data_IF_291691324978
#
_entry.id   IF_291691324978
#
_cell.length_a   1.000
_cell.length_b   1.000
_cell.length_c   1.000
_cell.angle_alpha   90.00
_cell.angle_beta   90.00
_cell.angle_gamma   90.00
#
_symmetry.space_group_name_H-M   'P 1'
#
loop_
_entity.id
_entity.type
_entity.pdbx_description
1 polymer ?
#
# COMPACT_ATOMS: atom_id res chain seq x y z
N UNK A 1 -26.55 -80.17 14.96
CA UNK A 1 -25.93 -79.81 13.76
C UNK A 1 -25.25 -78.62 13.22
N UNK A 2 -24.35 -77.99 13.53
CA UNK A 2 -23.06 -78.73 12.64
C UNK A 2 -23.26 -77.65 10.80
N UNK A 3 -22.49 -76.17 11.37
CA UNK A 3 -21.65 -75.78 10.09
C UNK A 3 -22.47 -74.82 9.47
N UNK A 4 -21.91 -73.92 8.90
CA UNK A 4 -20.47 -72.71 8.85
C UNK A 4 -20.82 -71.90 8.39
N UNK A 5 -20.03 -70.62 8.13
CA UNK A 5 -19.64 -69.51 7.74
C UNK A 5 -19.87 -68.82 6.84
N UNK A 6 -20.31 -67.65 6.73
CA UNK A 6 -19.45 -66.28 5.94
C UNK A 6 -19.88 -64.58 5.98
N UNK A 7 -19.59 -63.96 6.60
CA UNK A 7 -17.87 -63.11 6.46
C UNK A 7 -18.13 -61.95 5.75
N UNK A 8 -18.54 -61.02 6.41
CA UNK A 8 -18.25 -59.59 5.79
C UNK A 8 -18.28 -58.81 7.30
N UNK A 9 -16.92 -58.04 7.26
CA UNK A 9 -16.13 -56.85 8.03
C UNK A 9 -16.80 -55.65 8.36
N UNK A 10 -17.11 -55.92 9.35
CA UNK A 10 -16.94 -54.11 10.37
C UNK A 10 -15.80 -53.47 10.07
N UNK A 11 -16.71 -52.48 9.46
CA UNK A 11 -15.97 -51.02 9.83
C UNK A 11 -16.50 -49.81 10.13
N UNK A 12 -16.37 -49.95 11.56
CA UNK A 12 -16.97 -48.91 12.03
C UNK A 12 -16.22 -47.29 11.56
N UNK A 13 -16.70 -46.61 10.96
CA UNK A 13 -16.21 -44.98 10.68
C UNK A 13 -16.06 -44.75 12.59
N UNK A 14 -14.86 -45.19 12.98
CA UNK A 14 -15.20 -44.03 14.53
C UNK A 14 -14.95 -42.44 13.97
N UNK A 15 -15.98 -41.96 14.64
CA UNK A 15 -16.30 -40.74 15.20
C UNK A 15 -14.73 -40.19 16.16
N UNK A 16 -13.68 -39.79 15.37
CA UNK A 16 -12.22 -39.82 16.11
C UNK A 16 -13.36 -38.30 16.66
N UNK A 17 -13.52 -38.47 18.22
CA UNK A 17 -13.00 -37.58 19.20
C UNK A 17 -11.97 -36.00 19.02
N UNK A 18 -12.38 -35.40 18.17
CA UNK A 18 -11.38 -34.25 17.97
C UNK A 18 -12.08 -33.67 18.96
N UNK A 19 -11.93 -33.74 20.09
CA UNK A 19 -12.68 -32.78 21.23
C UNK A 19 -11.64 -32.76 22.25
N UNK A 20 -10.09 -33.01 22.48
CA UNK A 20 -8.92 -33.04 23.66
C UNK A 20 -7.77 -33.02 23.26
N UNK A 21 -7.46 -31.54 22.15
CA UNK A 21 -6.28 -30.87 22.09
C UNK A 21 -7.06 -29.35 21.55
N UNK A 22 -8.01 -29.04 21.98
CA UNK A 22 -8.11 -27.35 22.00
C UNK A 22 -7.35 -27.48 23.05
N UNK A 23 -6.66 -25.95 23.55
CA UNK A 23 -6.43 -25.41 24.95
C UNK A 23 -7.67 -25.10 24.86
N UNK A 24 -8.55 -25.65 26.46
CA UNK A 24 -9.44 -24.98 26.93
C UNK A 24 -8.95 -23.99 27.61
N UNK A 25 -8.84 -23.02 26.75
CA UNK A 25 -8.28 -21.48 27.39
C UNK A 25 -9.72 -20.91 28.50
N UNK A 26 -9.49 -21.34 29.21
CA UNK A 26 -9.92 -20.85 30.84
C UNK A 26 -9.77 -20.02 30.79
N UNK A 27 -9.50 -18.74 30.12
CA UNK A 27 -9.21 -17.01 29.99
C UNK A 27 -10.71 -16.38 29.95
N UNK A 28 -11.37 -16.53 30.97
CA UNK A 28 -12.66 -14.84 31.22
C UNK A 28 -11.50 -13.76 31.07
N UNK A 29 -10.21 -13.94 30.15
CA UNK A 29 -9.27 -12.96 29.85
C UNK A 29 -9.99 -12.44 28.58
N UNK A 30 -10.63 -11.07 28.89
CA UNK A 30 -11.04 -10.34 27.45
C UNK A 30 -9.88 -10.23 26.83
N UNK A 31 -9.82 -10.64 25.30
CA UNK A 31 -8.96 -10.57 23.96
C UNK A 31 -8.01 -9.46 24.34
N UNK A 32 -7.08 -9.56 24.71
CA UNK A 32 -6.62 -7.93 24.98
C UNK A 32 -6.21 -7.16 23.70
N UNK A 33 -7.16 -6.26 23.82
CA UNK A 33 -7.22 -4.98 22.88
C UNK A 33 -5.53 -4.81 22.71
N UNK A 34 -4.84 -5.39 21.97
CA UNK A 34 -3.91 -4.55 21.32
C UNK A 34 -4.38 -3.17 20.69
N UNK A 35 -5.75 -2.40 21.12
CA UNK A 35 -5.76 -1.16 21.31
C UNK A 35 -5.44 -0.37 21.47
N UNK A 36 -4.13 0.35 21.23
CA UNK A 36 -3.65 1.75 21.61
C UNK A 36 -4.86 2.15 21.69
N UNK A 37 -4.85 3.14 23.07
CA UNK A 37 -6.20 4.05 23.90
C UNK A 37 -6.14 4.94 23.08
N UNK A 38 -6.25 5.28 21.93
CA UNK A 38 -6.79 6.57 21.17
C UNK A 38 -8.57 6.78 21.11
N UNK A 39 -9.24 6.92 21.43
CA UNK A 39 -9.82 8.41 20.78
C UNK A 39 -11.08 8.13 20.08
N UNK A 40 -11.79 9.03 20.40
CA UNK A 40 -12.81 8.68 19.44
C UNK A 40 -12.78 8.07 18.04
N UNK A 41 -13.88 7.26 17.90
CA UNK A 41 -13.86 6.77 16.47
C UNK A 41 -14.02 7.83 15.26
N UNK A 42 -13.57 7.37 14.03
CA UNK A 42 -13.01 8.62 13.48
C UNK A 42 -14.61 8.59 12.65
N UNK A 43 -14.81 9.86 11.87
CA UNK A 43 -15.75 10.11 11.03
C UNK A 43 -15.45 9.58 9.84
N UNK A 44 -16.24 9.77 8.82
CA UNK A 44 -16.53 9.39 7.09
C UNK A 44 -15.29 10.43 6.72
N UNK A 45 -15.02 11.66 7.17
CA UNK A 45 -14.38 12.76 6.33
C UNK A 45 -13.12 12.48 7.03
N UNK A 46 -13.00 12.08 7.84
CA UNK A 46 -11.73 11.96 8.63
C UNK A 46 -10.78 10.86 8.03
N UNK A 47 -11.85 9.56 7.55
CA UNK A 47 -11.42 8.48 7.02
C UNK A 47 -10.97 8.85 6.23
N UNK A 48 -11.77 9.76 5.24
CA UNK A 48 -11.63 9.42 3.90
C UNK A 48 -10.17 10.35 3.70
N UNK A 49 -9.77 11.68 4.43
CA UNK A 49 -8.58 12.39 4.69
C UNK A 49 -7.35 11.17 5.02
N UNK A 50 -7.61 10.05 6.07
CA UNK A 50 -7.03 9.62 6.48
C UNK A 50 -6.30 8.48 5.19
N UNK A 51 -7.20 8.23 4.58
CA UNK A 51 -6.89 7.07 3.38
C UNK A 51 -6.46 7.90 2.50
N UNK A 52 -6.54 9.00 1.74
CA UNK A 52 -6.18 9.57 0.65
C UNK A 52 -4.92 9.72 1.27
N UNK A 53 -4.69 10.48 2.40
CA UNK A 53 -3.40 11.24 2.74
C UNK A 53 -2.50 10.00 2.44
N UNK A 54 -2.74 8.53 2.90
CA UNK A 54 -1.98 7.49 3.52
C UNK A 54 -1.46 7.13 1.91
N UNK A 55 -2.21 7.41 0.87
CA UNK A 55 -2.30 6.58 -0.73
C UNK A 55 -1.51 7.65 -1.52
N UNK A 56 -1.99 9.37 -1.02
CA UNK A 56 -1.05 10.34 -1.89
C UNK A 56 0.50 10.32 -1.36
N UNK A 57 1.46 8.95 -1.49
CA UNK A 57 2.84 9.37 -1.04
C UNK A 57 3.38 9.78 -1.99
N UNK A 58 5.08 9.28 -2.05
CA UNK A 58 5.75 9.66 -3.05
C UNK A 58 5.75 8.80 -4.23
N UNK A 59 4.81 7.23 -4.81
CA UNK A 59 4.57 7.26 -5.73
C UNK A 59 4.12 7.99 -6.72
N UNK A 60 3.11 9.56 -6.29
CA UNK A 60 2.63 10.05 -7.71
C UNK A 60 3.93 10.58 -7.83
N UNK A 61 5.10 10.55 -7.81
CA UNK A 61 6.28 11.65 -7.91
C UNK A 61 6.85 10.89 -9.10
N UNK A 62 6.83 9.77 -8.98
CA UNK A 62 7.40 8.66 -9.96
C UNK A 62 6.35 7.88 -10.85
N UNK A 63 4.99 8.47 -11.01
CA UNK A 63 4.05 8.24 -12.42
C UNK A 63 4.63 8.83 -13.69
N UNK A 64 5.66 9.70 -13.69
CA UNK A 64 6.08 10.88 -15.08
C UNK A 64 6.72 9.38 -15.91
N UNK A 65 8.04 8.64 -14.80
CA UNK A 65 8.75 7.64 -15.12
C UNK A 65 7.69 6.22 -15.52
N UNK A 66 6.97 5.63 -14.84
CA UNK A 66 6.21 5.01 -15.65
C UNK A 66 5.45 5.49 -17.04
N UNK A 67 5.18 6.50 -17.08
CA UNK A 67 4.76 6.46 -18.50
C UNK A 67 5.23 7.13 -19.81
N UNK A 68 6.18 7.17 -19.36
CA UNK A 68 7.70 7.11 -19.97
C UNK A 68 7.95 5.63 -20.47
N UNK A 69 7.92 4.24 -19.98
CA UNK A 69 7.91 3.35 -20.26
C UNK A 69 6.78 2.67 -21.00
N UNK A 70 5.76 3.12 -20.66
CA UNK A 70 4.26 2.46 -21.47
C UNK A 70 4.25 3.45 -22.85
N UNK A 71 4.28 4.65 -22.61
CA UNK A 71 4.02 5.75 -23.70
C UNK A 71 2.53 6.31 -22.92
N UNK A 72 2.00 7.33 -23.64
CA UNK A 72 1.13 8.20 -22.72
C UNK A 72 -0.54 7.31 -22.99
N UNK A 73 -0.82 6.61 -24.29
CA UNK A 73 -1.83 5.98 -24.29
C UNK A 73 -1.78 4.89 -23.79
N UNK A 74 -1.59 3.94 -23.66
CA UNK A 74 -1.28 2.86 -23.07
C UNK A 74 -0.78 3.28 -21.48
N UNK A 75 -0.12 4.24 -20.97
CA UNK A 75 -0.02 4.21 -19.45
C UNK A 75 -1.58 4.49 -18.85
N UNK A 76 -2.54 5.70 -19.82
CA UNK A 76 -3.72 6.17 -19.31
C UNK A 76 -4.90 5.10 -18.86
N UNK A 77 -4.57 4.23 -20.34
CA UNK A 77 -5.59 3.04 -20.29
C UNK A 77 -5.11 1.59 -19.40
N UNK A 78 -3.99 1.27 -19.45
CA UNK A 78 -2.89 0.35 -18.64
C UNK A 78 -3.38 1.01 -16.62
N UNK A 79 -3.28 2.29 -16.41
CA UNK A 79 -3.08 3.12 -15.02
C UNK A 79 -4.79 2.58 -14.66
N UNK A 80 -5.68 3.52 -15.80
CA UNK A 80 -7.06 2.93 -14.86
C UNK A 80 -7.39 1.84 -15.32
N UNK A 81 -6.79 0.76 -15.96
CA UNK A 81 -7.29 -0.58 -15.96
C UNK A 81 -6.59 -1.00 -14.33
N UNK A 82 -5.78 -0.82 -14.01
CA UNK A 82 -4.88 -1.50 -13.00
C UNK A 82 -5.88 -0.77 -11.86
N UNK A 83 -6.36 0.51 -11.55
CA UNK A 83 -7.06 0.97 -10.30
C UNK A 83 -8.24 0.11 -10.39
N UNK A 84 -8.90 -0.38 -10.97
CA UNK A 84 -10.05 -0.66 -11.59
C UNK A 84 -9.92 -2.33 -11.00
N UNK A 85 -8.45 -2.99 -11.52
CA UNK A 85 -8.51 -4.34 -10.44
C UNK A 85 -8.13 -4.45 -9.58
N UNK A 86 -7.16 -3.02 -9.05
CA UNK A 86 -6.89 -2.77 -7.58
C UNK A 86 -7.87 -2.79 -6.77
N UNK A 87 -8.78 -1.70 -6.84
CA UNK A 87 -10.17 -1.76 -6.22
C UNK A 87 -11.02 -2.16 -6.05
N UNK A 88 -10.93 -3.27 -6.97
CA UNK A 88 -12.20 -4.50 -7.21
C UNK A 88 -11.21 -5.73 -6.34
N UNK A 89 -10.01 -5.82 -6.65
CA UNK A 89 -9.07 -7.13 -5.33
C UNK A 89 -9.57 -6.41 -3.89
N UNK A 90 -9.36 -5.65 -3.39
CA UNK A 90 -9.68 -4.56 -2.32
C UNK A 90 -11.11 -4.78 -1.84
N UNK A 91 -12.52 -4.94 -2.52
CA UNK A 91 -13.19 -5.11 -2.15
C UNK A 91 -13.73 -6.69 -1.64
N UNK A 92 -13.26 -7.22 -3.09
CA UNK A 92 -12.83 -8.74 -2.26
C UNK A 92 -12.39 -9.16 -1.16
N UNK A 93 -11.38 -8.38 -0.94
CA UNK A 93 -10.87 -8.67 0.89
C UNK A 93 -11.30 -8.29 1.81
N UNK A 94 -12.12 -7.20 1.47
CA UNK A 94 -13.25 -6.45 2.41
C UNK A 94 -14.55 -7.66 2.61
N UNK A 95 -15.17 -8.20 1.69
CA UNK A 95 -15.97 -8.97 1.59
C UNK A 95 -15.85 -10.26 2.21
N UNK A 96 -14.86 -11.06 1.77
CA UNK A 96 -14.38 -12.07 2.31
C UNK A 96 -13.84 -12.29 4.03
N UNK A 97 -13.66 -10.98 4.21
CA UNK A 97 -13.20 -10.67 5.78
C UNK A 97 -14.83 -10.36 6.74
N UNK A 98 -15.44 -9.83 5.94
CA UNK A 98 -16.98 -9.35 6.70
C UNK A 98 -17.75 -11.03 6.38
N UNK A 99 -18.05 -12.04 5.77
CA UNK A 99 -18.02 -13.40 5.69
C UNK A 99 -17.55 -13.93 6.76
N UNK A 100 -15.95 -14.11 7.22
CA UNK A 100 -15.68 -14.89 8.11
C UNK A 100 -16.19 -13.95 9.31
N UNK A 101 -15.90 -12.87 9.44
CA UNK A 101 -16.43 -12.08 10.69
C UNK A 101 -17.91 -12.31 10.79
N UNK A 102 -18.73 -12.48 10.30
CA UNK A 102 -19.94 -12.76 10.46
C UNK A 102 -20.46 -14.47 10.90
N UNK A 103 -19.48 -15.34 10.23
CA UNK A 103 -19.40 -16.60 10.44
C UNK A 103 -18.77 -16.86 11.69
N UNK A 104 -17.83 -16.34 12.26
CA UNK A 104 -17.08 -16.75 13.29
C UNK A 104 -17.59 -15.65 14.80
N UNK A 105 -18.43 -15.04 14.18
CA UNK A 105 -18.96 -13.74 15.58
C UNK A 105 -17.49 -12.83 16.01
N UNK A 106 -16.67 -12.74 15.36
CA UNK A 106 -15.54 -11.78 15.47
C UNK A 106 -15.80 -10.27 14.91
N UNK A 107 -15.44 -9.30 15.91
CA UNK A 107 -15.25 -8.02 15.11
C UNK A 107 -13.49 -7.84 14.70
N UNK A 108 -13.60 -7.58 13.76
CA UNK A 108 -12.32 -7.26 12.85
C UNK A 108 -11.27 -8.15 12.92
N UNK A 109 -10.51 -8.43 12.20
CA UNK A 109 -9.25 -9.40 11.62
C UNK A 109 -8.29 -8.64 11.22
N UNK A 110 -7.27 -9.36 11.33
CA UNK A 110 -5.79 -8.80 10.81
C UNK A 110 -5.98 -9.61 9.71
N UNK A 111 -5.06 -9.21 8.70
CA UNK A 111 -5.04 -10.43 7.36
C UNK A 111 -4.59 -11.33 7.15
N UNK A 112 -3.30 -11.53 8.35
CA UNK A 112 -3.05 -12.98 8.78
C UNK A 112 -4.21 -14.32 8.85
N UNK A 113 -4.71 -13.39 10.32
CA UNK A 113 -6.08 -13.72 10.44
C UNK A 113 -7.34 -14.29 9.55
N UNK A 114 -7.55 -13.23 9.09
CA UNK A 114 -8.40 -12.98 7.87
C UNK A 114 -8.54 -14.67 7.20
N UNK A 115 -6.92 -14.74 6.68
CA UNK A 115 -6.42 -15.65 5.41
C UNK A 115 -6.50 -17.08 6.71
N UNK A 116 -6.13 -17.10 8.01
CA UNK A 116 -6.02 -18.26 8.72
C UNK A 116 -7.78 -18.70 8.96
N UNK A 117 -8.33 -17.88 9.31
CA UNK A 117 -9.87 -18.12 9.44
C UNK A 117 -10.85 -18.80 8.68
N UNK A 118 -10.91 -18.29 7.20
CA UNK A 118 -10.94 -18.24 5.83
C UNK A 118 -10.67 -19.94 5.59
N UNK A 119 -9.09 -20.43 5.75
CA UNK A 119 -8.83 -21.83 5.51
C UNK A 119 -9.75 -22.52 6.39
N UNK A 120 -9.39 -22.25 7.63
CA UNK A 120 -10.08 -23.27 8.62
C UNK A 120 -11.61 -23.53 8.38
N UNK A 121 -12.63 -23.16 7.82
CA UNK A 121 -13.81 -23.22 6.85
C UNK A 121 -14.01 -23.92 5.94
N UNK A 122 -12.73 -24.26 5.64
CA UNK A 122 -12.48 -24.81 4.22
C UNK A 122 -12.41 -26.16 4.20
N UNK A 123 -12.42 -27.17 3.35
CA UNK A 123 -12.19 -28.95 3.37
C UNK A 123 -10.85 -28.76 3.78
N UNK A 124 -10.64 -30.02 4.05
CA UNK A 124 -9.56 -30.82 5.18
C UNK A 124 -8.05 -30.50 4.55
N UNK A 125 -8.22 -30.06 3.42
CA UNK A 125 -6.90 -29.90 2.93
C UNK A 125 -6.64 -28.11 3.24
N UNK A 126 -7.41 -27.58 3.05
CA UNK A 126 -7.29 -25.50 3.56
C UNK A 126 -7.04 -26.12 5.16
N UNK A 127 -7.83 -26.78 5.68
CA UNK A 127 -7.76 -26.47 7.03
C UNK A 127 -6.17 -26.86 7.61
N UNK A 128 -5.49 -28.06 7.23
CA UNK A 128 -4.11 -28.33 7.26
C UNK A 128 -3.20 -27.10 7.11
N UNK A 129 -3.90 -26.42 6.07
CA UNK A 129 -2.76 -25.16 5.68
C UNK A 129 -2.95 -24.26 6.05
N UNK A 130 -3.81 -23.97 7.32
CA UNK A 130 -3.97 -22.50 7.40
C UNK A 130 -3.13 -21.99 8.23
N UNK A 131 -1.99 -22.41 9.35
CA UNK A 131 -1.47 -21.77 9.36
C UNK A 131 -0.03 -21.30 8.54
N UNK A 132 0.04 -22.40 7.66
CA UNK A 132 0.80 -21.94 6.90
C UNK A 132 0.24 -20.54 5.67
N UNK A 133 -0.94 -20.59 5.24
CA UNK A 133 -1.56 -19.14 4.74
C UNK A 133 -1.38 -17.88 5.64
N UNK A 134 -1.87 -18.39 7.15
CA UNK A 134 -1.65 -17.24 8.07
C UNK A 134 -0.01 -16.44 7.62
N UNK A 135 0.66 -17.24 8.16
CA UNK A 135 2.46 -16.76 8.11
C UNK A 135 2.36 -16.09 6.81
N UNK A 136 2.17 -16.72 5.24
CA UNK A 136 2.34 -16.61 4.02
C UNK A 136 2.23 -14.76 3.71
N UNK A 137 0.74 -14.63 4.13
CA UNK A 137 -0.04 -13.57 4.31
C UNK A 137 0.82 -12.45 5.13
N UNK A 138 1.46 -12.61 5.83
CA UNK A 138 2.40 -11.55 7.07
C UNK A 138 3.37 -11.83 6.30
N UNK A 139 4.00 -12.88 6.06
CA UNK A 139 5.39 -12.91 5.09
C UNK A 139 5.22 -11.52 3.41
N UNK A 140 4.47 -11.95 3.41
CA UNK A 140 3.79 -10.87 2.05
C UNK A 140 3.92 -9.83 2.69
N UNK A 141 2.90 -9.29 3.78
CA UNK A 141 2.95 -7.80 4.38
C UNK A 141 3.94 -7.24 4.59
N UNK A 142 4.92 -8.22 5.55
CA UNK A 142 6.65 -7.57 5.98
C UNK A 142 7.57 -7.06 4.22
N UNK A 143 7.45 -8.25 3.35
CA UNK A 143 8.22 -7.51 2.24
C UNK A 143 7.51 -6.59 1.61
N UNK A 144 5.62 -6.59 1.48
CA UNK A 144 5.54 -5.10 0.86
C UNK A 144 6.22 -3.83 1.84
N UNK A 145 5.93 -4.11 3.29
CA UNK A 145 6.69 -3.09 4.23
C UNK A 145 8.29 -2.83 3.50
N UNK A 146 8.65 -3.65 3.31
CA UNK A 146 10.91 -3.28 3.57
C UNK A 146 10.63 -2.53 2.37
N UNK A 147 9.94 -3.23 1.13
CA UNK A 147 10.18 -2.44 -0.36
C UNK A 147 9.83 -0.92 -0.01
N UNK A 148 8.49 -0.78 0.88
CA UNK A 148 7.97 0.86 0.98
C UNK A 148 8.86 1.31 1.41
N UNK A 149 9.37 0.73 2.83
CA UNK A 149 10.92 1.52 3.46
C UNK A 149 12.19 1.78 2.15
N UNK A 150 12.17 1.03 1.45
CA UNK A 150 13.70 0.98 0.43
C UNK A 150 13.28 2.15 -0.62
N UNK A 151 11.94 2.50 -0.66
CA UNK A 151 11.66 3.23 -2.19
C UNK A 151 11.76 5.00 -1.35
N UNK A 152 11.36 4.53 0.38
CA UNK A 152 10.81 5.93 0.68
C UNK A 152 12.69 6.35 0.73
N UNK A 153 13.23 5.55 1.42
CA UNK A 153 15.33 5.66 1.22
C UNK A 153 15.99 6.38 0.16
N UNK A 154 15.81 5.64 -0.57
CA UNK A 154 16.29 5.86 -2.32
C UNK A 154 15.30 7.20 -2.74
N UNK A 155 14.35 7.81 -2.66
CA UNK A 155 13.93 9.00 -2.40
C UNK A 155 14.14 10.07 -1.31
N UNK A 156 14.48 9.89 -1.10
CA UNK A 156 15.16 11.05 0.36
C UNK A 156 16.62 11.13 -0.10
N UNK A 157 17.63 9.74 -0.26
CA UNK A 157 18.82 10.48 -0.78
C UNK A 157 18.94 11.07 -2.25
N UNK A 158 18.17 10.77 -2.81
CA UNK A 158 17.73 11.12 -4.83
C UNK A 158 18.00 12.44 -4.12
N UNK A 159 16.54 13.32 -3.50
CA UNK A 159 16.29 14.65 -3.07
C UNK A 159 17.53 15.34 -2.61
N UNK A 160 18.21 14.64 -1.47
CA UNK A 160 18.63 14.98 -0.89
C UNK A 160 20.48 15.14 -1.53
N UNK A 161 20.78 14.46 -2.69
CA UNK A 161 21.82 14.33 -3.52
C UNK A 161 21.81 15.51 -4.58
N UNK A 162 20.19 15.58 -5.22
CA UNK A 162 20.20 17.23 -6.18
C UNK A 162 20.20 18.73 -5.47
N UNK A 163 20.19 18.71 -3.99
CA UNK A 163 20.49 19.65 -3.17
C UNK A 163 21.78 20.44 -2.86
N UNK A 164 21.98 18.69 -2.01
CA UNK A 164 23.53 18.91 -1.73
C UNK A 164 25.16 19.29 -2.42
N UNK A 165 24.75 18.25 -4.04
CA UNK A 165 25.45 18.29 -4.72
C UNK A 165 25.81 20.07 -5.61
N UNK A 166 24.59 20.67 -5.48
CA UNK A 166 24.73 22.11 -5.62
C UNK A 166 25.62 23.48 -5.07
N UNK A 167 26.23 22.29 -3.44
CA UNK A 167 26.94 23.03 -2.85
C UNK A 167 28.59 22.40 -2.50
N UNK A 168 28.45 21.28 -2.64
CA UNK A 168 29.07 19.77 -2.35
C UNK A 168 30.05 19.67 -3.28
N UNK A 169 30.79 18.85 -3.78
CA UNK A 169 31.41 17.57 -4.82
C UNK A 169 30.25 16.99 -5.01
N UNK A 170 30.36 16.21 -6.11
CA UNK A 170 29.10 15.21 -6.33
C UNK A 170 29.56 14.09 -5.81
N UNK A 171 28.63 13.60 -4.83
CA UNK A 171 29.12 12.02 -4.01
C UNK A 171 28.46 11.05 -4.25
N UNK A 172 28.38 9.67 -4.33
CA UNK A 172 27.47 8.90 -4.75
C UNK A 172 26.03 8.78 -3.69
N UNK A 173 25.44 8.36 -4.49
CA UNK A 173 23.54 8.31 -3.84
C UNK A 173 23.85 7.40 -2.55
N UNK A 174 24.73 6.54 -2.62
CA UNK A 174 25.01 5.30 -1.57
C UNK A 174 25.46 5.72 -0.15
N UNK A 175 26.54 7.15 -0.57
CA UNK A 175 26.32 7.74 0.72
C UNK A 175 25.65 8.30 1.43
N UNK A 176 24.60 9.27 0.15
CA UNK A 176 23.54 9.91 1.01
C UNK A 176 22.61 9.23 1.75
N UNK A 177 22.40 7.55 1.48
CA UNK A 177 21.83 6.63 2.16
C UNK A 177 22.03 6.30 3.63
N UNK A 178 23.49 6.02 3.20
CA UNK A 178 24.22 6.27 4.72
C UNK A 178 24.38 6.87 5.93
N UNK A 179 24.19 8.46 5.17
CA UNK A 179 24.14 9.52 5.97
C UNK A 179 22.35 9.51 6.62
N UNK A 180 21.49 9.26 5.75
CA UNK A 180 19.81 8.81 6.52
C UNK A 180 19.54 7.70 7.34
N UNK A 181 20.93 6.92 7.53
CA UNK A 181 20.71 5.75 8.66
C UNK A 181 20.52 6.33 9.90
N UNK A 182 21.59 7.15 10.47
CA UNK A 182 21.80 7.62 11.56
C UNK A 182 19.94 8.29 12.24
N UNK A 183 19.52 9.47 11.69
CA UNK A 183 18.29 9.80 12.28
C UNK A 183 17.27 9.02 11.88
N UNK A 184 17.16 8.22 10.96
CA UNK A 184 16.30 7.04 11.00
C UNK A 184 16.46 5.91 12.30
N UNK A 185 17.77 5.96 12.50
CA UNK A 185 17.74 5.02 13.41
C UNK A 185 17.21 5.64 14.94
N UNK A 186 17.17 6.74 14.72
CA UNK A 186 17.26 7.81 15.61
C UNK A 186 15.41 8.03 15.82
N UNK A 187 14.70 8.35 14.68
CA UNK A 187 13.68 8.01 14.95
C UNK A 187 12.45 6.68 15.10
N UNK A 188 13.00 5.55 14.86
CA UNK A 188 12.76 4.81 15.24
C UNK A 188 13.13 4.45 16.81
N UNK A 189 13.86 4.85 17.21
CA UNK A 189 14.12 4.94 19.13
C UNK A 189 12.73 5.90 19.84
N UNK A 190 11.95 6.30 18.89
CA UNK A 190 11.06 7.08 19.38
C UNK A 190 10.07 6.16 19.89
N UNK A 191 9.67 5.44 20.91
CA UNK A 191 8.74 4.92 21.31
C UNK A 191 7.32 5.35 21.78
N UNK A 192 7.38 6.26 21.79
CA UNK A 192 5.65 7.19 21.99
C UNK A 192 5.36 8.18 20.59
N UNK A 193 4.87 7.56 19.61
CA UNK A 193 4.45 8.14 18.38
C UNK A 193 3.80 9.24 18.51
N UNK A 194 3.41 9.87 19.78
CA UNK A 194 2.41 11.30 19.83
C UNK A 194 3.31 12.26 19.91
N UNK A 195 4.84 12.11 20.05
CA UNK A 195 5.62 13.20 20.05
C UNK A 195 6.21 13.33 18.61
N UNK A 196 5.81 12.01 17.69
CA UNK A 196 5.68 12.54 16.03
C UNK A 196 4.79 13.03 15.38
N UNK A 197 3.55 12.97 16.26
CA UNK A 197 2.23 13.72 15.49
C UNK A 197 2.34 15.38 15.11
N UNK A 198 2.94 15.86 15.83
CA UNK A 198 2.94 17.53 15.47
C UNK A 198 3.79 17.58 14.24
N UNK A 199 4.97 17.21 14.68
CA UNK A 199 5.97 16.54 13.35
C UNK A 199 6.09 16.49 12.21
N UNK A 200 5.30 15.36 12.26
CA UNK A 200 4.19 14.88 11.16
C UNK A 200 3.34 15.55 10.34
N UNK A 201 2.50 16.14 11.25
CA UNK A 201 1.41 17.66 10.85
C UNK A 201 2.40 18.67 10.12
N UNK A 202 3.20 19.26 10.73
CA UNK A 202 4.23 20.02 9.71
C UNK A 202 5.00 19.28 8.43
N UNK A 203 5.38 17.95 8.41
CA UNK A 203 5.87 17.30 7.27
C UNK A 203 5.08 17.06 6.58
N UNK A 204 3.62 16.92 6.72
CA UNK A 204 2.36 17.16 5.75
C UNK A 204 2.06 18.23 5.09
N UNK A 205 2.29 19.37 5.62
CA UNK A 205 1.92 20.71 5.45
C UNK A 205 2.80 21.18 4.26
N UNK A 206 4.29 20.84 4.80
CA UNK A 206 5.37 21.21 3.48
C UNK A 206 5.48 20.49 2.33
N UNK A 207 4.90 18.97 2.46
CA UNK A 207 4.66 17.56 1.36
C UNK A 207 3.32 18.00 0.53
N UNK A 208 2.27 18.74 1.12
CA UNK A 208 1.79 19.83 -0.31
C UNK A 208 1.87 20.90 -0.58
N UNK A 209 2.82 21.90 -0.14
CA UNK A 209 3.45 22.88 -0.79
C UNK A 209 4.05 22.36 -2.07
N UNK A 210 5.05 21.28 -1.67
CA UNK A 210 6.07 20.71 -2.54
C UNK A 210 5.26 20.17 -3.51
N UNK A 211 4.07 19.53 -3.25
CA UNK A 211 3.32 18.98 -4.39
C UNK A 211 2.51 20.24 -5.58
N UNK A 212 2.27 21.24 -4.68
CA UNK A 212 1.45 22.38 -5.45
C UNK A 212 3.03 23.08 -6.46
N UNK A 213 4.44 23.13 -5.94
CA UNK A 213 5.09 23.60 -6.75
C UNK A 213 5.71 22.61 -7.92
N UNK A 214 5.36 21.34 -7.54
CA UNK A 214 5.83 20.28 -8.45
C UNK A 214 4.85 20.77 -9.30
N UNK A 215 3.63 20.74 -9.84
CA UNK A 215 2.16 20.67 -10.21
C UNK A 215 2.08 21.92 -10.69
N UNK A 216 2.89 23.35 -10.59
CA UNK A 216 3.14 24.05 -11.12
C UNK A 216 4.00 24.48 -12.23
N UNK A 217 5.17 23.49 -11.65
CA UNK A 217 6.20 23.45 -13.06
C UNK A 217 5.57 22.50 -14.06
N UNK A 218 5.06 21.90 -13.34
CA UNK A 218 4.40 20.55 -14.89
C UNK A 218 3.40 21.03 -15.58
N UNK A 219 2.68 21.94 -15.07
CA UNK A 219 1.58 22.61 -16.16
C UNK A 219 2.37 23.70 -16.83
N UNK A 220 3.13 24.31 -16.59
CA UNK A 220 3.87 25.24 -17.37
C UNK A 220 4.27 24.86 -18.56
N UNK A 221 4.54 25.88 -19.69
CA UNK A 221 4.75 25.68 -20.79
C UNK A 221 4.73 24.07 -21.14
N UNK A 222 3.82 23.80 -21.75
CA UNK A 222 3.38 22.36 -21.95
C UNK A 222 3.61 21.75 -23.77
N UNK A 223 4.64 20.81 -24.19
CA UNK A 223 4.51 21.09 -25.46
C UNK A 223 4.07 19.92 -26.60
N UNK A 224 3.58 19.82 -27.52
CA UNK A 224 2.44 19.25 -28.23
C UNK A 224 2.96 17.96 -28.13
N UNK A 225 1.57 16.92 -27.86
CA UNK A 225 1.16 16.10 -28.06
C UNK A 225 2.07 14.84 -28.75
N UNK A 226 2.14 15.62 -30.06
CA UNK A 226 2.70 14.21 -30.87
C UNK A 226 4.10 14.41 -30.69
N UNK A 227 4.38 14.89 -30.04
CA UNK A 227 6.20 14.92 -30.07
C UNK A 227 6.40 14.08 -28.68
N UNK A 228 5.48 13.31 -28.39
CA UNK A 228 5.81 12.01 -26.92
C UNK A 228 5.74 10.51 -27.98
N UNK A 229 5.79 9.40 -26.99
CA UNK A 229 5.74 8.13 -27.56
C UNK A 229 4.33 7.99 -27.50
N UNK A 230 3.52 7.86 -28.27
CA UNK A 230 2.28 6.80 -27.95
C UNK A 230 1.81 5.63 -27.35
N UNK A 231 3.07 4.88 -27.73
CA UNK A 231 3.15 3.55 -26.94
C UNK A 231 4.49 2.85 -27.13
N UNK A 232 5.00 3.06 -26.46
CA UNK A 232 6.46 2.51 -25.48
C UNK A 232 6.72 0.96 -25.85
N UNK A 233 7.95 0.64 -25.01
CA UNK A 233 8.55 -0.68 -25.36
C UNK A 233 7.88 -1.80 -24.59
N UNK A 234 7.86 -2.62 -25.20
CA UNK A 234 6.73 -4.42 -24.54
C UNK A 234 8.08 -4.65 -23.40
N UNK A 235 9.25 -4.06 -23.59
CA UNK A 235 10.60 -4.96 -23.00
C UNK A 235 10.43 -3.57 -21.16
N UNK A 236 9.78 -2.71 -21.56
CA UNK A 236 9.84 -1.41 -19.89
C UNK A 236 8.69 -1.99 -19.68
N UNK A 237 7.30 -2.36 -20.48
CA UNK A 237 6.16 -2.44 -19.68
C UNK A 237 5.99 -3.24 -18.09
N UNK A 238 6.92 -4.32 -18.09
CA UNK A 238 6.83 -4.38 -16.97
C UNK A 238 7.12 -3.82 -15.79
N UNK A 239 7.84 -2.75 -16.04
CA UNK A 239 8.59 -1.44 -15.39
C UNK A 239 7.25 -0.83 -15.05
N UNK A 240 6.58 -0.24 -15.93
CA UNK A 240 5.23 0.90 -16.03
C UNK A 240 4.60 -0.31 -15.13
N UNK A 241 3.56 -1.39 -14.71
CA UNK A 241 2.90 -2.38 -13.88
C UNK A 241 3.13 -2.49 -12.28
N UNK A 242 4.46 -2.42 -12.53
CA UNK A 242 5.56 -2.65 -11.28
C UNK A 242 5.11 -1.27 -10.53
N UNK A 243 5.56 -0.21 -11.30
CA UNK A 243 5.22 1.59 -10.62
C UNK A 243 4.10 2.21 -10.45
N UNK A 244 2.94 1.28 -11.25
CA UNK A 244 1.49 1.64 -10.90
C UNK A 244 0.83 1.46 -9.68
N UNK A 245 1.24 0.14 -9.94
CA UNK A 245 0.90 -0.81 -8.85
C UNK A 245 1.21 -0.28 -7.47
N UNK A 246 2.44 0.09 -7.46
CA UNK A 246 3.05 0.04 -6.31
C UNK A 246 2.51 1.44 -5.47
N UNK A 247 1.95 2.90 -6.69
CA UNK A 247 1.68 4.07 -6.25
C UNK A 247 0.21 4.07 -5.74
N UNK A 248 -0.82 3.02 -5.97
CA UNK A 248 -1.95 3.02 -6.79
C UNK A 248 -2.64 2.25 -5.17
N UNK A 249 -1.50 1.34 -4.69
CA UNK A 249 -1.93 0.25 -3.99
C UNK A 249 -1.54 0.73 -2.48
N UNK A 250 -2.55 0.93 -1.23
CA UNK A 250 -1.93 0.89 -0.20
C UNK A 250 -2.25 -0.22 0.82
N UNK A 251 -2.64 -1.41 0.94
CA UNK A 251 -3.32 -2.31 1.47
C UNK A 251 -3.34 -2.29 3.30
N UNK A 252 -1.66 -1.85 3.52
CA UNK A 252 -1.42 -1.84 4.80
C UNK A 252 -2.54 -1.04 5.75
N UNK A 253 -3.10 -0.11 5.16
CA UNK A 253 -3.98 1.05 6.15
C UNK A 253 -5.44 0.92 5.77
N UNK A 254 -6.08 -0.46 4.87
CA UNK A 254 -7.36 -0.40 4.44
C UNK A 254 -8.27 -1.07 5.82
N UNK A 255 -7.50 -2.15 6.65
CA UNK A 255 -8.02 -2.56 7.43
C UNK A 255 -8.02 -2.03 9.24
N UNK A 256 -6.63 -1.45 9.26
CA UNK A 256 -6.77 -0.85 10.86
C UNK A 256 -7.72 0.88 10.68
N UNK A 257 -7.63 1.34 9.29
CA UNK A 257 -8.63 2.33 9.14
C UNK A 257 -10.08 2.26 9.26
N UNK A 258 -10.39 0.94 8.70
CA UNK A 258 -11.95 -0.03 8.76
C UNK A 258 -12.46 -0.03 10.18
N UNK A 259 -11.31 -0.47 10.77
CA UNK A 259 -11.36 -0.97 12.27
C UNK A 259 -11.57 0.38 13.19
N UNK A 260 -11.48 1.18 13.03
CA UNK A 260 -11.25 2.62 13.85
C UNK A 260 -12.48 3.54 13.34
N UNK A 261 -13.30 3.43 12.23
CA UNK A 261 -14.53 3.77 12.19
C UNK A 261 -15.69 3.99 13.11
N UNK A 262 -16.24 4.58 12.96
CA UNK A 262 -17.90 5.04 13.92
C UNK A 262 -18.83 3.80 13.11
N UNK A 263 -18.78 3.62 11.78
CA UNK A 263 -19.62 3.01 11.12
C UNK A 263 -18.53 2.20 9.62
N UNK A 264 -18.05 1.06 9.60
CA UNK A 264 -17.41 0.64 8.87
C UNK A 264 -17.80 -0.25 7.72
N UNK A 265 -19.40 -0.22 8.02
CA UNK A 265 -20.10 -0.64 6.44
C UNK A 265 -19.92 0.70 5.39
N UNK A 266 -19.83 1.53 5.66
CA UNK A 266 -20.19 2.97 4.87
C UNK A 266 -18.61 2.30 3.99
N UNK A 267 -17.04 2.14 4.79
CA UNK A 267 -15.97 2.32 4.18
C UNK A 267 -16.15 1.10 2.88
N UNK A 268 -16.41 -0.06 2.41
CA UNK A 268 -16.51 -0.68 1.98
C UNK A 268 -17.56 -0.43 0.92
N UNK A 269 -18.97 0.25 1.03
CA UNK A 269 -19.79 0.56 -0.01
C UNK A 269 -20.02 0.72 -1.40
N UNK A 270 -20.95 0.62 -2.15
CA UNK A 270 -20.44 1.00 -3.60
C UNK A 270 -20.35 2.43 -4.23
N UNK A 271 -20.99 3.27 -3.02
CA UNK A 271 -20.21 4.58 -3.21
C UNK A 271 -19.83 4.98 -2.08
N UNK A 272 -19.06 4.11 -1.23
CA UNK A 272 -18.47 4.00 -0.29
C UNK A 272 -16.74 4.87 -0.15
N UNK A 273 -16.20 4.90 1.05
CA UNK A 273 -15.19 6.04 1.18
C UNK A 273 -14.02 5.22 0.28
N UNK A 274 -13.84 4.27 0.24
CA UNK A 274 -12.78 3.10 -0.80
C UNK A 274 -12.88 3.93 -1.65
N UNK A 275 -14.02 3.39 -2.47
CA UNK A 275 -13.89 3.98 -4.06
C UNK A 275 -14.08 5.52 -4.08
N UNK A 276 -14.93 6.25 -3.56
CA UNK A 276 -14.47 7.85 -3.62
C UNK A 276 -13.00 8.00 -3.51
N UNK A 277 -11.87 7.54 -2.77
CA UNK A 277 -10.48 8.08 -2.59
C UNK A 277 -9.95 6.85 -3.65
N UNK A 278 -10.17 5.65 -4.20
CA UNK A 278 -9.34 5.18 -5.42
C UNK A 278 -9.86 6.15 -7.08
N UNK A 279 -10.75 6.58 -6.86
CA UNK A 279 -11.18 7.23 -7.77
C UNK A 279 -10.44 8.52 -8.21
N UNK A 280 -10.49 9.39 -6.61
CA UNK A 280 -9.03 10.82 -6.71
C UNK A 280 -7.87 10.47 -7.01
N UNK A 281 -7.63 9.24 -6.42
CA UNK A 281 -6.26 8.79 -6.74
C UNK A 281 -6.06 8.45 -7.60
N UNK A 282 -7.00 7.63 -8.78
CA UNK A 282 -6.62 7.31 -10.08
C UNK A 282 -6.63 8.31 -10.88
N UNK A 283 -7.28 9.58 -10.36
CA UNK A 283 -7.42 10.49 -11.27
C UNK A 283 -6.20 11.21 -11.21
N UNK A 284 -5.69 11.85 -10.00
CA UNK A 284 -4.52 12.17 -9.77
C UNK A 284 -2.85 11.57 -10.40
N UNK A 285 -2.72 10.50 -10.40
CA UNK A 285 -2.16 9.36 -10.45
C UNK A 285 -1.50 9.40 -12.08
N UNK A 286 -2.90 9.46 -12.52
CA UNK A 286 -3.00 9.37 -14.40
C UNK A 286 -2.71 10.60 -14.62
N UNK A 287 -3.56 11.99 -14.26
CA UNK A 287 -3.12 12.94 -14.76
C UNK A 287 -1.81 13.42 -14.86
N UNK A 288 -0.82 13.19 -12.97
CA UNK A 288 0.67 13.44 -13.08
C UNK A 288 1.38 12.80 -14.04
N UNK A 289 0.90 11.37 -14.51
CA UNK A 289 1.70 10.44 -15.24
C UNK A 289 2.11 11.36 -16.60
N UNK A 290 0.72 11.62 -16.88
CA UNK A 290 0.40 12.01 -18.35
C UNK A 290 1.08 13.80 -18.45
N UNK A 291 0.86 14.10 -17.78
CA UNK A 291 1.53 15.62 -17.91
C UNK A 291 2.86 16.09 -17.49
N UNK A 292 3.07 15.01 -16.24
CA UNK A 292 4.70 14.55 -16.30
C UNK A 292 5.41 14.19 -17.49
N UNK A 293 5.20 13.18 -18.01
CA UNK A 293 5.64 12.52 -19.26
C UNK A 293 5.49 13.44 -20.44
N UNK A 294 4.31 14.40 -20.47
CA UNK A 294 4.18 15.39 -21.48
C UNK A 294 5.63 16.20 -21.24
N UNK A 295 5.68 16.47 -20.22
CA UNK A 295 6.89 17.83 -20.30
C UNK A 295 8.02 17.75 -20.53
N UNK A 296 8.60 16.21 -19.30
CA UNK A 296 10.29 16.11 -19.45
C UNK A 296 10.18 15.00 -20.55
N UNK A 297 9.31 14.07 -20.76
CA UNK A 297 9.93 13.38 -22.36
C UNK A 297 10.64 12.30 -21.84
N UNK A 298 12.19 12.27 -22.55
CA UNK A 298 12.96 11.43 -22.10
C UNK A 298 14.04 11.42 -21.00
N UNK A 299 13.90 13.11 -20.62
CA UNK A 299 14.67 13.41 -19.71
C UNK A 299 13.85 13.24 -18.34
N UNK A 300 12.39 12.56 -18.41
CA UNK A 300 12.12 11.87 -16.89
C UNK A 300 13.03 11.02 -15.93
N UNK A 301 13.23 11.56 -15.19
CA UNK A 301 14.23 11.33 -13.99
C UNK A 301 12.96 10.21 -13.04
N UNK A 302 13.24 9.35 -11.89
CA UNK A 302 12.93 8.38 -11.55
C UNK A 302 11.54 9.29 -10.45
N UNK A 303 11.85 10.04 -10.29
CA UNK A 303 11.11 11.12 -9.27
C UNK A 303 10.97 12.40 -10.05
N UNK A 304 9.74 12.92 -10.35
CA UNK A 304 9.77 14.46 -10.93
C UNK A 304 10.47 15.61 -10.40
N UNK A 305 10.27 15.41 -8.80
CA UNK A 305 10.90 16.37 -7.84
C UNK A 305 12.36 16.67 -8.64
N UNK A 306 13.00 15.46 -9.48
CA UNK A 306 14.55 15.79 -9.60
C UNK A 306 14.64 16.49 -10.72
N UNK A 307 13.53 16.46 -11.53
CA UNK A 307 13.36 17.39 -13.00
C UNK A 307 12.93 18.90 -12.93
N UNK A 308 12.58 19.56 -11.59
CA UNK A 308 12.55 20.81 -11.05
C UNK A 308 13.74 21.38 -11.35
N UNK A 309 13.57 22.49 -11.76
CA UNK A 309 14.97 23.58 -12.25
C UNK A 309 15.84 23.80 -11.09
N UNK A 310 17.23 23.60 -11.73
CA UNK A 310 18.32 23.69 -10.62
C UNK A 310 18.75 24.98 -10.53
N UNK A 311 18.15 25.78 -11.09
CA UNK A 311 17.99 27.25 -11.27
C UNK A 311 17.35 27.96 -11.10
N UNK A 312 17.51 29.28 -9.81
CA UNK A 312 16.43 30.45 -9.76
C UNK A 312 17.52 31.15 -8.59
N UNK A 313 18.85 31.84 -9.03
CA UNK A 313 19.23 33.46 -8.01
C UNK A 313 19.06 33.32 -7.12
N UNK A 314 19.37 32.21 -5.85
CA UNK A 314 19.76 32.35 -4.51
C UNK A 314 21.06 31.90 -4.49
N UNK A 315 21.47 30.58 -5.45
CA UNK A 315 22.37 29.69 -4.76
C UNK A 315 23.89 30.22 -5.56
N UNK A 316 24.10 30.78 -6.69
CA UNK A 316 25.23 31.37 -7.12
C UNK A 316 25.11 32.80 -6.55
N UNK A 317 25.70 33.14 -6.20
CA UNK A 317 25.97 34.44 -5.89
C UNK A 317 26.92 34.96 -6.65
N UNK A 318 26.58 36.08 -7.86
CA UNK A 318 26.90 36.50 -9.02
C UNK A 318 26.40 38.24 -8.83
#
# INVERSE_FOLDING_TARGET
>A
MKHSSSGSIKKGVSRVHFEDELPVNNSNEPVRRTAQPSRLPLSNFETFLHLLKSLLGTGILAMPKAFFYAGWVVGVICSALIAVISTYCVHLLLRSQDEVCRRMKVCGLSYSDTAKRAMLEGPVIFVRMARSFSFITSLFLVIDQIGTCCVYIIFVASNLKEVFDLYTQPMDIRIYMVCILPPLLLLNYIRNLKYLAPFSTLANLIMLVSFGITFYYMFNDLPSISDRKVVGSVKEFPLFIGMVLFSMEAIAMVLPLRNDMRDPKWFGAHCGILNQVMVVLAIAYITTGFFGYMKYGDHTKGSITLNLPNTDGCVRGE
#
